data_IF_623314264405
#
_entry.id   IF_623314264405
#
_cell.length_a   1.000
_cell.length_b   1.000
_cell.length_c   1.000
_cell.angle_alpha   90.00
_cell.angle_beta   90.00
_cell.angle_gamma   90.00
#
_symmetry.space_group_name_H-M   'P 1'
#
loop_
_entity.id
_entity.type
_entity.pdbx_description
1 polymer ?
#
# COMPACT_ATOMS: atom_id res chain seq x y z
N UNK A 1 4.38 12.10 5.10
CA UNK A 1 3.85 13.28 4.66
C UNK A 1 2.63 12.89 3.78
N UNK A 2 1.57 13.81 4.33
CA UNK A 2 0.21 14.53 3.67
C UNK A 2 0.54 14.74 2.13
N UNK A 3 -0.21 14.60 0.85
CA UNK A 3 -0.03 15.32 -0.17
C UNK A 3 -1.24 15.30 -1.27
N UNK A 4 -1.19 15.95 -2.21
CA UNK A 4 -2.36 15.65 -3.23
C UNK A 4 -1.67 15.37 -4.73
N UNK A 5 -1.53 13.77 -4.92
CA UNK A 5 -0.92 13.55 -6.65
C UNK A 5 -0.75 14.77 -7.38
N UNK A 6 -1.90 14.77 -7.82
CA UNK A 6 -1.82 16.10 -8.78
C UNK A 6 -0.95 17.83 -8.43
N UNK A 7 -0.77 17.60 -7.45
CA UNK A 7 0.26 18.85 -6.68
C UNK A 7 1.71 18.26 -7.32
N UNK A 8 1.88 17.35 -7.71
CA UNK A 8 2.99 16.57 -8.15
C UNK A 8 3.07 16.13 -9.36
N UNK A 9 3.35 16.82 -10.28
CA UNK A 9 3.34 16.92 -11.40
C UNK A 9 4.23 15.86 -12.17
N UNK A 10 5.53 15.76 -11.28
CA UNK A 10 5.94 14.66 -11.83
C UNK A 10 6.11 13.08 -11.81
N UNK A 11 4.96 12.63 -11.49
CA UNK A 11 4.09 11.69 -11.06
C UNK A 11 3.59 11.22 -12.79
N UNK A 12 2.93 12.22 -13.55
CA UNK A 12 2.40 12.16 -14.85
C UNK A 12 3.40 12.12 -15.92
N UNK A 13 4.57 12.94 -15.24
CA UNK A 13 5.80 12.53 -16.13
C UNK A 13 6.27 11.55 -16.19
N UNK A 14 6.36 10.67 -14.73
CA UNK A 14 6.98 9.45 -14.42
C UNK A 14 5.97 8.41 -15.55
N UNK A 15 5.26 8.94 -14.92
CA UNK A 15 3.62 7.31 -15.46
C UNK A 15 3.77 7.36 -17.22
N UNK A 16 3.77 8.63 -17.81
CA UNK A 16 4.35 8.80 -19.07
C UNK A 16 5.42 7.99 -20.11
N UNK A 17 6.98 8.09 -19.08
CA UNK A 17 7.41 7.60 -19.84
C UNK A 17 7.65 6.13 -19.35
N UNK A 18 7.16 5.23 -18.36
CA UNK A 18 6.47 4.39 -17.74
C UNK A 18 6.00 3.35 -18.91
N UNK A 19 5.00 4.09 -19.72
CA UNK A 19 3.88 3.63 -20.33
C UNK A 19 4.89 3.39 -21.80
N UNK A 20 6.01 4.33 -22.14
CA UNK A 20 6.59 3.50 -23.22
C UNK A 20 7.21 2.31 -23.18
N UNK A 21 7.42 1.94 -22.22
CA UNK A 21 8.22 0.12 -21.88
C UNK A 21 7.23 -0.70 -21.44
N UNK A 22 6.20 -0.67 -20.92
CA UNK A 22 5.16 -1.16 -20.06
C UNK A 22 4.15 -1.80 -21.28
N UNK A 23 4.35 -3.38 -21.16
CA UNK A 23 3.66 -4.22 -22.16
C UNK A 23 1.85 -3.91 -21.73
N UNK A 24 1.04 -3.73 -22.89
CA UNK A 24 0.06 -3.61 -22.60
C UNK A 24 -0.37 -4.46 -21.66
N UNK A 25 -0.42 -6.35 -22.35
CA UNK A 25 -0.47 -7.49 -21.71
C UNK A 25 -0.67 -7.33 -20.01
N UNK A 26 0.24 -6.66 -19.50
CA UNK A 26 0.62 -6.56 -18.02
C UNK A 26 -0.11 -5.99 -17.60
N UNK A 27 -0.97 -4.84 -18.09
CA UNK A 27 -2.45 -4.04 -17.40
C UNK A 27 -3.38 -4.96 -17.76
N UNK A 28 -3.83 -5.09 -18.62
CA UNK A 28 -4.90 -6.50 -18.85
C UNK A 28 -5.11 -7.60 -18.07
N UNK A 29 -4.01 -7.93 -17.14
CA UNK A 29 -4.01 -9.04 -16.32
C UNK A 29 -3.70 -8.62 -15.10
N UNK A 30 -3.84 -7.16 -14.75
CA UNK A 30 -4.31 -7.00 -13.37
C UNK A 30 -5.79 -7.53 -12.67
N UNK A 31 -6.12 -8.65 -11.76
CA UNK A 31 -7.35 -8.58 -11.85
C UNK A 31 -8.27 -7.60 -11.03
N UNK A 32 -7.68 -6.37 -10.73
CA UNK A 32 -9.03 -5.29 -10.22
C UNK A 32 -9.22 -4.93 -11.10
N UNK A 33 -8.85 -4.99 -12.70
CA UNK A 33 -9.28 -4.23 -14.48
C UNK A 33 -10.50 -5.20 -14.27
N UNK A 34 -10.24 -6.69 -14.43
CA UNK A 34 -11.31 -7.68 -14.92
C UNK A 34 -12.39 -7.60 -14.10
N UNK A 35 -12.45 -7.28 -13.10
CA UNK A 35 -13.29 -7.66 -11.75
C UNK A 35 -14.14 -6.36 -11.71
N UNK A 36 -13.40 -5.22 -12.30
CA UNK A 36 -14.39 -3.76 -12.31
C UNK A 36 -14.86 -3.83 -13.70
N UNK A 37 -14.49 -4.83 -14.61
CA UNK A 37 -14.83 -4.60 -15.68
C UNK A 37 -16.38 -5.44 -16.06
N UNK A 38 -16.09 -6.51 -14.64
CA UNK A 38 -17.36 -7.66 -14.81
C UNK A 38 -18.54 -6.89 -13.97
N UNK A 39 -18.11 -6.10 -12.99
CA UNK A 39 -19.30 -5.87 -12.00
C UNK A 39 -20.06 -4.56 -12.45
N UNK A 40 -19.08 -3.71 -13.49
CA UNK A 40 -20.09 -2.09 -13.97
C UNK A 40 -20.73 -2.54 -14.99
N UNK A 41 -20.81 -3.70 -15.50
CA UNK A 41 -22.37 -3.37 -16.68
C UNK A 41 -23.03 -2.49 -16.99
N UNK A 42 -22.73 -1.79 -18.06
CA UNK A 42 -23.33 0.06 -18.47
C UNK A 42 -22.57 0.98 -18.14
N UNK A 43 -21.11 1.19 -17.75
CA UNK A 43 -20.33 2.32 -17.88
C UNK A 43 -19.36 1.96 -18.71
N UNK A 44 -18.79 2.53 -19.39
CA UNK A 44 -18.16 2.50 -20.75
C UNK A 44 -16.13 2.69 -19.85
N UNK A 45 -15.53 2.03 -19.34
CA UNK A 45 -14.62 2.53 -18.45
C UNK A 45 -13.50 1.77 -19.53
N UNK A 46 -13.83 1.23 -20.91
CA UNK A 46 -12.71 1.16 -21.41
C UNK A 46 -11.65 2.33 -21.85
N UNK A 47 -11.53 3.25 -21.07
CA UNK A 47 -10.76 4.20 -21.07
C UNK A 47 -9.17 4.33 -20.87
N UNK A 48 -8.65 4.62 -21.72
CA UNK A 48 -6.85 4.71 -21.78
C UNK A 48 -6.14 4.67 -20.16
N UNK A 49 -6.90 5.60 -19.66
CA UNK A 49 -6.71 5.96 -18.13
C UNK A 49 -7.24 5.10 -17.17
N UNK A 50 -8.30 4.39 -17.50
CA UNK A 50 -8.35 3.25 -16.19
C UNK A 50 -7.70 1.78 -16.88
N UNK A 51 -7.36 1.67 -17.97
CA UNK A 51 -6.36 0.81 -18.47
C UNK A 51 -5.15 0.79 -18.14
N UNK A 52 -4.47 2.19 -17.64
CA UNK A 52 -3.14 3.15 -17.89
C UNK A 52 -3.26 2.92 -15.80
N UNK A 53 -4.37 3.09 -14.91
CA UNK A 53 -4.18 3.12 -13.78
C UNK A 53 -3.34 2.11 -12.95
N UNK A 54 -2.96 1.29 -13.01
CA UNK A 54 -2.10 0.14 -12.02
C UNK A 54 -0.73 0.91 -12.73
N UNK A 55 -0.54 1.37 -13.42
CA UNK A 55 0.97 1.97 -14.18
C UNK A 55 0.85 3.66 -13.78
N UNK A 56 -0.06 4.21 -13.09
CA UNK A 56 0.26 5.28 -13.02
C UNK A 56 -0.07 5.20 -10.84
N UNK A 57 -0.44 3.91 -10.67
CA UNK A 57 -0.04 3.65 -9.32
C UNK A 57 1.85 3.46 -8.70
N UNK A 58 1.62 2.40 -10.08
CA UNK A 58 3.87 2.26 -9.87
C UNK A 58 4.20 3.51 -10.23
N UNK A 59 3.86 4.54 -10.90
CA UNK A 59 4.71 5.75 -11.15
C UNK A 59 4.77 6.11 -9.60
N UNK A 60 3.49 6.45 -8.67
CA UNK A 60 3.14 6.71 -7.31
C UNK A 60 4.64 6.22 -5.96
N UNK A 61 4.22 4.69 -6.45
CA UNK A 61 5.43 4.19 -5.64
C UNK A 61 6.77 4.24 -6.02
N UNK A 62 7.49 4.24 -7.42
CA UNK A 62 8.51 4.85 -7.57
C UNK A 62 9.03 5.82 -7.62
N UNK A 63 8.29 7.04 -7.64
CA UNK A 63 8.85 8.18 -7.86
C UNK A 63 9.50 8.61 -6.05
N UNK A 64 8.89 7.99 -5.21
CA UNK A 64 9.82 8.27 -4.19
C UNK A 64 10.50 6.87 -3.06
N UNK A 65 11.12 6.56 -4.32
CA UNK A 65 11.90 5.18 -4.31
C UNK A 65 11.46 4.38 -2.29
N UNK A 66 10.05 4.10 -2.42
CA UNK A 66 9.62 3.26 -1.19
C UNK A 66 10.04 1.91 -1.38
N UNK A 67 10.51 1.78 -0.33
CA UNK A 67 11.53 -0.29 -0.46
C UNK A 67 10.10 -1.09 -0.20
N UNK A 68 8.85 -0.45 0.54
CA UNK A 68 7.60 -1.35 0.99
C UNK A 68 6.50 -0.50 1.22
N UNK A 69 5.71 -1.41 0.72
CA UNK A 69 4.23 -0.62 0.52
C UNK A 69 3.04 -1.59 1.10
N UNK A 70 2.59 -0.44 2.41
CA UNK A 70 1.56 -1.49 3.06
C UNK A 70 0.06 -1.36 2.26
N UNK A 71 -0.72 -2.62 2.07
CA UNK A 71 -1.45 -3.13 1.55
C UNK A 71 -2.62 -3.89 1.70
N UNK A 72 -3.14 -4.32 1.40
CA UNK A 72 -4.36 -5.65 1.34
C UNK A 72 -3.89 -6.98 0.53
N UNK A 73 -4.42 -8.03 0.62
CA UNK A 73 -4.24 -8.92 -0.35
C UNK A 73 -4.80 -8.86 -1.42
N UNK A 74 -5.60 -8.14 -1.66
CA UNK A 74 -6.18 -7.48 -3.22
C UNK A 74 -5.17 -6.78 -3.74
N UNK A 75 -4.45 -6.01 -3.43
CA UNK A 75 -3.65 -4.93 -4.14
C UNK A 75 -2.21 -5.54 -4.14
N UNK A 76 -2.20 -6.74 -4.10
CA UNK A 76 -0.44 -7.07 -4.04
C UNK A 76 -0.35 -7.49 -5.45
N UNK A 77 -0.88 -7.76 -6.48
CA UNK A 77 -0.85 -7.92 -7.47
C UNK A 77 -0.52 -6.24 -8.51
N UNK A 78 -0.70 -5.07 -7.66
CA UNK A 78 -0.11 -4.38 -8.40
C UNK A 78 1.02 -3.93 -7.84
N UNK A 79 1.52 -3.97 -6.53
CA UNK A 79 2.78 -3.71 -5.85
C UNK A 79 3.70 -4.92 -7.04
N UNK A 80 3.37 -6.20 -7.15
CA UNK A 80 4.21 -6.93 -7.67
C UNK A 80 4.27 -6.88 -9.46
N UNK A 81 3.31 -5.83 -9.99
CA UNK A 81 3.19 -5.08 -11.35
C UNK A 81 4.67 -3.69 -11.51
N UNK A 82 4.53 -3.08 -10.08
CA UNK A 82 5.27 -2.03 -9.68
C UNK A 82 6.78 -2.41 -9.55
N UNK A 83 6.71 -3.93 -8.94
CA UNK A 83 8.21 -4.21 -9.22
C UNK A 83 8.70 -4.43 -10.28
N UNK A 84 8.00 -5.18 -11.24
CA UNK A 84 8.60 -5.67 -12.95
C UNK A 84 8.83 -4.58 -13.22
N UNK A 85 8.22 -3.60 -13.51
CA UNK A 85 8.19 -2.29 -14.44
C UNK A 85 9.36 -1.69 -13.72
N UNK A 86 9.56 -1.50 -12.08
CA UNK A 86 11.28 -1.09 -11.86
C UNK A 86 12.43 -2.09 -12.45
N UNK A 87 12.06 -3.04 -12.47
CA UNK A 87 13.25 -4.32 -12.57
C UNK A 87 13.45 -3.92 -14.35
N UNK A 88 12.13 -3.81 -15.47
CA UNK A 88 12.36 -3.60 -16.65
C UNK A 88 13.06 -2.39 -16.44
N UNK A 89 13.05 -1.11 -16.07
CA UNK A 89 13.08 -0.25 -16.44
C UNK A 89 14.69 0.11 -15.78
N UNK A 90 15.19 -0.33 -14.75
CA UNK A 90 16.66 -0.86 -14.57
C UNK A 90 17.35 -1.74 -15.53
N UNK A 91 16.69 -2.50 -16.17
CA UNK A 91 17.52 -3.50 -16.90
C UNK A 91 17.64 -2.93 -18.61
N UNK A 92 16.85 -1.79 -19.31
CA UNK A 92 16.49 -0.96 -19.90
C UNK A 92 17.77 0.37 -19.55
N UNK A 93 17.79 0.93 -18.94
CA UNK A 93 18.79 2.09 -18.37
C UNK A 93 19.43 2.19 -17.83
N UNK A 94 19.99 1.19 -16.71
CA UNK A 94 20.55 1.12 -15.44
C UNK A 94 22.20 0.78 -16.62
N UNK A 95 21.87 0.35 -17.62
CA UNK A 95 23.26 -0.39 -18.52
C UNK A 95 24.27 1.02 -19.28
N UNK A 96 24.56 1.93 -18.06
CA UNK A 96 25.67 2.96 -18.78
C UNK A 96 26.75 2.26 -19.82
N UNK A 97 27.14 2.88 -20.59
CA UNK A 97 29.12 3.02 -21.10
C UNK A 97 29.59 2.63 -20.18
N UNK A 98 30.48 1.42 -20.04
CA UNK A 98 31.57 1.09 -19.07
C UNK A 98 30.85 0.54 -17.90
N UNK A 99 29.59 0.65 -17.79
CA UNK A 99 29.05 0.04 -16.27
C UNK A 99 29.91 -1.06 -15.41
N UNK A 100 30.64 -2.00 -15.88
CA UNK A 100 31.12 -3.27 -15.38
C UNK A 100 32.88 -2.38 -14.60
N UNK A 101 33.06 -1.59 -15.90
CA UNK A 101 34.79 -1.04 -15.33
C UNK A 101 34.24 0.25 -14.01
N UNK A 102 33.28 0.95 -14.28
CA UNK A 102 32.77 1.76 -13.30
C UNK A 102 32.58 1.28 -11.81
N UNK A 103 31.92 -0.04 -12.23
CA UNK A 103 31.60 -0.54 -10.74
C UNK A 103 32.73 -1.57 -10.30
N UNK A 104 33.68 -1.97 -11.06
CA UNK A 104 35.36 -2.30 -10.58
C UNK A 104 35.87 -1.48 -9.81
N UNK A 105 35.65 -0.07 -10.37
CA UNK A 105 36.46 1.13 -9.62
C UNK A 105 35.51 1.55 -8.68
N UNK A 106 34.40 1.51 -8.91
CA UNK A 106 33.70 1.60 -7.51
C UNK A 106 33.90 0.50 -6.37
N UNK A 107 34.29 -0.87 -6.58
CA UNK A 107 35.09 -1.90 -5.37
C UNK A 107 36.06 -1.47 -5.05
N UNK A 108 36.92 -0.90 -6.14
CA UNK A 108 38.15 -0.55 -5.86
C UNK A 108 38.54 1.00 -4.41
N UNK A 109 37.80 1.29 -4.62
CA UNK A 109 37.09 2.62 -3.54
C UNK A 109 36.68 2.12 -2.03
N UNK A 110 36.30 1.08 -2.00
CA UNK A 110 35.55 0.17 -0.86
C UNK A 110 36.92 0.09 -0.07
N UNK A 111 38.59 -0.28 -0.31
CA UNK A 111 39.07 -0.36 0.64
C UNK A 111 39.51 -2.13 0.06
N UNK A 112 40.69 -2.23 0.48
CA UNK A 112 41.06 -3.82 0.14
C UNK A 112 40.33 -5.01 0.87
N UNK A 113 40.34 -4.85 2.16
CA UNK A 113 39.58 -5.88 3.02
C UNK A 113 38.36 -5.94 2.41
N UNK A 114 37.35 -4.72 2.54
CA UNK A 114 35.60 -4.78 2.08
C UNK A 114 35.56 -5.17 0.81
N UNK A 115 36.72 -4.54 -0.43
CA UNK A 115 36.12 -5.19 -1.62
C UNK A 115 36.60 -6.72 -1.40
N UNK A 116 37.09 -7.19 -1.36
CA UNK A 116 37.72 -8.79 -1.05
C UNK A 116 36.54 -9.48 -0.73
N UNK A 117 35.66 -9.00 -0.03
CA UNK A 117 34.87 -9.41 0.83
C UNK A 117 33.35 -9.50 0.19
N UNK A 118 33.33 -7.76 -0.52
CA UNK A 118 31.83 -7.63 -1.57
C UNK A 118 31.87 -8.24 -2.97
N UNK A 119 33.41 -8.76 -3.36
CA UNK A 119 33.36 -9.99 -4.59
C UNK A 119 32.87 -11.05 -3.89
N UNK A 120 33.81 -11.85 -2.89
CA UNK A 120 32.84 -13.33 -2.62
C UNK A 120 31.40 -13.26 -2.47
N UNK A 121 30.73 -12.24 -1.40
CA UNK A 121 29.69 -12.23 -1.56
C UNK A 121 28.74 -11.81 -2.72
N UNK A 122 29.45 -11.18 -3.12
CA UNK A 122 28.75 -11.47 -5.06
C UNK A 122 28.73 -12.78 -5.68
N UNK A 123 29.62 -13.39 -5.86
CA UNK A 123 30.19 -14.40 -6.29
C UNK A 123 29.18 -15.85 -5.69
N UNK A 124 28.78 -15.60 -4.78
CA UNK A 124 27.72 -17.00 -3.36
C UNK A 124 26.51 -16.03 -3.78
N UNK A 125 26.20 -14.80 -3.86
CA UNK A 125 25.11 -14.94 -4.46
C UNK A 125 24.60 -15.08 -6.11
N UNK A 126 25.79 -14.68 -6.69
CA UNK A 126 25.28 -14.88 -8.45
C UNK A 126 25.51 -16.16 -8.69
N UNK A 127 26.51 -17.24 -7.95
CA UNK A 127 26.19 -18.33 -8.58
C UNK A 127 25.84 -19.10 -7.58
N UNK A 128 26.02 -19.37 -7.11
CA UNK A 128 24.64 -19.95 -5.67
C UNK A 128 23.77 -20.06 -5.34
N UNK A 129 23.05 -18.78 -5.47
CA UNK A 129 21.78 -18.03 -5.09
C UNK A 129 21.67 -18.04 -3.73
N UNK A 130 22.88 -17.65 -3.06
CA UNK A 130 22.72 -17.20 -1.05
C UNK A 130 22.14 -16.13 -1.36
N UNK A 131 20.77 -15.76 -0.72
CA UNK A 131 20.34 -14.48 -0.29
C UNK A 131 20.90 -14.12 0.97
N UNK A 132 21.21 -14.95 1.77
CA UNK A 132 22.20 -14.64 2.94
C UNK A 132 23.00 -13.54 2.49
N UNK A 133 23.99 -13.76 1.75
CA UNK A 133 24.63 -13.70 0.73
C UNK A 133 24.57 -11.65 0.15
N UNK A 134 23.54 -11.82 -0.37
CA UNK A 134 23.35 -10.91 -0.61
C UNK A 134 22.79 -9.58 0.53
N UNK A 135 22.28 -10.08 1.13
CA UNK A 135 21.90 -9.40 2.99
C UNK A 135 22.94 -8.46 3.46
N UNK A 136 23.81 -9.47 3.17
CA UNK A 136 25.25 -9.24 3.96
C UNK A 136 26.37 -7.91 2.99
N UNK A 137 26.14 -8.71 1.90
CA UNK A 137 26.81 -7.59 1.10
C UNK A 137 26.08 -5.90 1.03
N UNK A 138 24.76 -6.35 1.03
CA UNK A 138 24.17 -4.62 1.24
C UNK A 138 24.45 -3.75 2.51
N UNK A 139 24.46 -4.65 3.65
CA UNK A 139 24.70 -4.35 5.27
C UNK A 139 26.47 -3.40 4.67
N UNK A 140 26.88 -4.36 3.86
CA UNK A 140 28.42 -3.88 4.05
C UNK A 140 28.44 -2.45 3.43
N UNK A 141 28.10 -1.85 2.15
CA UNK A 141 27.56 -0.97 0.73
C UNK A 141 26.86 0.08 1.98
N UNK A 142 25.89 -0.19 3.16
CA UNK A 142 25.48 0.92 3.65
C UNK A 142 26.43 1.06 4.60
N UNK A 143 27.46 0.73 5.23
CA UNK A 143 28.20 0.56 6.32
C UNK A 143 29.26 1.23 5.52
N UNK A 144 29.51 1.77 4.38
CA UNK A 144 30.48 2.40 3.87
C UNK A 144 30.66 4.15 3.92
N UNK A 145 30.63 4.66 4.67
CA UNK A 145 31.00 6.46 4.50
C UNK A 145 30.96 7.10 3.61
N UNK A 146 32.42 6.79 2.80
CA UNK A 146 33.03 7.20 1.69
C UNK A 146 32.77 7.08 0.39
N UNK A 147 31.56 6.27 0.17
CA UNK A 147 31.24 6.03 -1.30
C UNK A 147 29.86 7.10 -1.86
N UNK A 148 29.78 7.33 -2.80
CA UNK A 148 29.14 8.05 -3.58
C UNK A 148 27.81 7.54 -3.95
N UNK A 149 26.58 8.32 -3.85
CA UNK A 149 25.54 7.86 -4.01
C UNK A 149 25.24 6.98 -5.48
N UNK A 150 26.18 7.53 -6.39
CA UNK A 150 26.02 7.25 -7.60
C UNK A 150 26.82 5.58 -7.98
N UNK A 151 28.16 5.43 -6.99
CA UNK A 151 29.15 4.38 -6.77
C UNK A 151 28.12 3.50 -5.90
N UNK A 152 27.54 3.92 -5.00
CA UNK A 152 26.56 3.14 -4.28
C UNK A 152 25.47 2.06 -5.05
N UNK A 153 24.92 2.58 -5.88
CA UNK A 153 23.84 2.30 -6.78
C UNK A 153 24.67 1.54 -7.80
N UNK A 154 25.67 1.59 -8.45
CA UNK A 154 26.74 0.82 -9.57
C UNK A 154 27.01 -0.47 -8.57
N UNK A 155 27.25 -0.64 -7.33
CA UNK A 155 27.81 -1.36 -6.11
C UNK A 155 26.29 -2.42 -5.64
N UNK A 156 25.21 -2.01 -5.70
CA UNK A 156 24.15 -2.34 -5.56
C UNK A 156 23.93 -3.38 -6.99
N UNK A 157 23.56 -2.48 -8.08
CA UNK A 157 23.61 -3.19 -9.38
C UNK A 157 24.36 -4.12 -9.75
N UNK A 158 25.66 -3.84 -9.62
CA UNK A 158 26.80 -5.05 -9.85
C UNK A 158 26.64 -6.22 -8.95
N UNK A 159 26.47 -6.13 -7.98
CA UNK A 159 25.88 -7.00 -6.87
C UNK A 159 24.89 -8.42 -7.19
N UNK A 160 24.03 -7.26 -7.96
CA UNK A 160 22.90 -8.27 -8.08
C UNK A 160 22.74 -8.60 -9.48
N UNK A 161 23.82 -8.68 -10.39
CA UNK A 161 24.22 -8.98 -12.03
C UNK A 161 23.67 -8.19 -12.52
N UNK A 162 23.01 -6.92 -12.40
CA UNK A 162 22.22 -5.91 -13.23
C UNK A 162 23.18 -4.46 -13.56
N UNK A 163 22.71 -3.56 -14.33
CA UNK A 163 22.64 -2.24 -14.27
C UNK A 163 22.76 -1.25 -13.14
N UNK A 164 22.78 -0.39 -13.11
CA UNK A 164 22.79 0.74 -12.19
C UNK A 164 20.98 0.67 -11.63
N UNK A 165 21.07 0.80 -10.36
CA UNK A 165 19.52 0.84 -9.56
C UNK A 165 19.30 2.27 -9.79
N UNK A 166 18.22 2.21 -10.61
CA UNK A 166 17.26 3.88 -10.39
C UNK A 166 16.52 3.96 -10.27
N UNK A 167 15.18 2.45 -10.20
CA UNK A 167 14.25 2.58 -9.73
C UNK A 167 14.29 1.66 -8.35
N UNK A 168 13.56 1.93 -7.42
CA UNK A 168 13.71 0.53 -6.33
C UNK A 168 12.50 -0.24 -6.78
N UNK A 169 12.88 -1.87 -6.15
CA UNK A 169 11.78 -2.36 -6.32
C UNK A 169 11.26 -2.80 -4.55
N UNK A 170 9.70 -2.08 -5.03
CA UNK A 170 8.83 -1.87 -3.52
C UNK A 170 8.42 -3.86 -3.38
N UNK A 171 8.97 -3.75 -2.01
CA UNK A 171 7.91 -5.27 -1.07
C UNK A 171 6.48 -4.98 -0.80
N UNK A 172 6.21 -5.71 -0.77
CA UNK A 172 4.52 -5.78 0.27
C UNK A 172 4.52 -5.94 1.30
N UNK A 173 3.99 -5.00 1.99
CA UNK A 173 3.65 -5.14 3.63
C UNK A 173 2.23 -5.73 3.94
N UNK A 174 2.07 -6.55 3.86
CA UNK A 174 0.43 -7.25 4.61
C UNK A 174 0.17 -7.00 5.69
N UNK A 175 -1.00 -6.05 5.49
CA UNK A 175 -1.51 -5.79 6.90
C UNK A 175 -2.94 -6.87 7.65
N UNK A 176 -2.38 -7.62 8.98
CA UNK A 176 -3.29 -8.18 9.42
C UNK A 176 -4.47 -7.19 9.94
N UNK A 177 -5.42 -6.69 9.35
CA UNK A 177 -6.29 -6.23 9.45
C UNK A 177 -7.67 -6.63 9.28
N UNK A 178 -8.59 -7.10 10.67
CA UNK A 178 -9.81 -7.85 10.74
C UNK A 178 -10.60 -7.17 9.75
N UNK A 179 -11.23 -7.68 8.53
CA UNK A 179 -12.63 -7.21 7.63
C UNK A 179 -13.40 -6.81 8.03
N UNK A 180 -14.35 -5.86 8.56
CA UNK A 180 -15.17 -5.54 9.05
C UNK A 180 -16.17 -5.75 8.16
N UNK A 181 -17.16 -6.39 8.48
CA UNK A 181 -18.58 -6.21 6.84
C UNK A 181 -19.45 -5.18 7.45
N UNK A 182 -20.01 -4.71 6.11
CA UNK A 182 -20.69 -4.19 6.07
C UNK A 182 -22.11 -4.39 6.85
N UNK A 183 -22.89 -3.37 7.24
CA UNK A 183 -24.20 -3.87 7.77
C UNK A 183 -25.15 -4.83 7.29
N UNK A 184 -24.96 -5.22 6.34
CA UNK A 184 -26.00 -6.36 5.43
C UNK A 184 -25.13 -7.61 5.60
N UNK A 185 -23.89 -7.79 6.25
CA UNK A 185 -22.65 -8.64 6.28
C UNK A 185 -21.94 -9.01 4.67
N UNK A 186 -22.42 -7.78 4.11
CA UNK A 186 -20.96 -7.79 2.36
C UNK A 186 -20.13 -7.38 3.11
N UNK A 187 -19.42 -7.00 1.62
CA UNK A 187 -18.62 -5.90 1.87
C UNK A 187 -18.86 -4.64 2.21
N UNK A 188 -18.29 -3.97 2.96
CA UNK A 188 -18.75 -2.56 3.54
C UNK A 188 -18.40 -1.35 2.14
N UNK A 189 -19.08 -0.53 1.46
CA UNK A 189 -19.17 0.12 0.79
C UNK A 189 -19.71 1.24 0.47
N UNK A 190 -19.33 2.58 0.57
CA UNK A 190 -20.57 3.60 0.11
C UNK A 190 -21.38 3.24 -0.87
N UNK A 191 -21.35 2.66 -2.07
CA UNK A 191 -22.56 2.38 -2.67
C UNK A 191 -23.61 1.47 -2.53
N UNK A 192 -22.84 0.25 -1.42
CA UNK A 192 -24.20 -0.61 -1.22
C UNK A 192 -24.93 0.05 -0.04
N UNK A 193 -24.33 1.16 0.33
CA UNK A 193 -25.37 2.01 1.68
C UNK A 193 -25.62 1.51 2.83
N UNK A 194 -24.25 0.19 3.30
CA UNK A 194 -24.22 -0.50 4.36
C UNK A 194 -22.95 0.05 5.28
N UNK A 195 -22.79 1.46 4.99
CA UNK A 195 -21.22 1.69 5.96
C UNK A 195 -21.67 2.63 7.05
N UNK A 196 -20.51 2.50 8.37
CA UNK A 196 -20.29 3.73 9.09
C UNK A 196 -19.64 4.63 8.72
N UNK A 197 -19.59 5.91 8.88
CA UNK A 197 -18.67 6.79 9.07
C UNK A 197 -18.05 7.61 9.97
N UNK A 198 -16.86 7.97 10.15
CA UNK A 198 -15.82 8.06 11.08
C UNK A 198 -16.45 9.28 12.31
N UNK A 199 -17.08 9.94 11.83
CA UNK A 199 -17.36 11.08 12.39
C UNK A 199 -18.87 11.11 12.53
N UNK A 200 -19.49 10.17 11.92
CA UNK A 200 -21.21 10.25 12.13
C UNK A 200 -21.75 10.72 13.32
N UNK A 201 -23.01 10.98 13.41
CA UNK A 201 -23.77 11.33 14.40
C UNK A 201 -24.23 9.93 15.25
N UNK A 202 -24.31 10.08 16.74
CA UNK A 202 -24.37 8.95 17.91
C UNK A 202 -25.72 8.44 17.58
N UNK A 203 -26.74 9.42 16.89
CA UNK A 203 -28.16 8.55 16.60
C UNK A 203 -27.78 7.53 15.57
N UNK A 204 -27.41 8.35 14.31
CA UNK A 204 -27.81 7.85 13.21
C UNK A 204 -26.75 6.86 13.68
N UNK A 205 -25.28 6.40 13.78
CA UNK A 205 -24.44 5.13 14.71
C UNK A 205 -25.31 3.89 15.04
N UNK A 206 -25.94 4.52 16.52
CA UNK A 206 -26.80 3.48 17.14
C UNK A 206 -27.83 2.93 16.52
N UNK A 207 -28.47 3.78 15.55
CA UNK A 207 -30.03 3.29 14.49
C UNK A 207 -29.37 2.51 13.55
N UNK A 208 -27.97 2.58 13.09
CA UNK A 208 -27.27 2.09 11.98
C UNK A 208 -27.03 0.52 12.49
N UNK A 209 -26.55 0.17 13.38
CA UNK A 209 -26.08 -0.72 13.97
C UNK A 209 -27.00 -1.81 14.31
N UNK A 210 -28.11 -0.67 15.11
CA UNK A 210 -29.34 -1.73 15.76
C UNK A 210 -30.31 -2.38 14.33
N UNK A 211 -30.08 -1.71 13.33
CA UNK A 211 -30.88 -2.08 12.20
C UNK A 211 -30.28 -3.24 11.55
N UNK A 212 -29.03 -3.42 11.56
CA UNK A 212 -28.08 -4.39 11.05
C UNK A 212 -28.06 -5.68 11.34
N UNK A 213 -28.32 -6.44 10.06
CA UNK A 213 -28.70 -7.93 9.87
C UNK A 213 -28.01 -8.43 10.80
N UNK A 214 -28.84 -9.32 11.49
CA UNK A 214 -28.02 -10.44 12.07
C UNK A 214 -28.28 -12.20 11.54
N UNK A 215 -28.43 -13.27 11.85
CA UNK A 215 -28.56 -14.10 11.81
C UNK A 215 -29.48 -14.74 11.28
N UNK A 216 -30.14 -14.86 10.15
CA UNK A 216 -31.32 -15.43 9.04
C UNK A 216 -31.85 -15.99 9.85
N UNK A 217 -31.47 -17.36 10.43
CA UNK A 217 -32.06 -18.47 11.30
C UNK A 217 -32.58 -17.88 12.78
N UNK A 218 -32.28 -16.38 13.20
CA UNK A 218 -32.97 -16.05 14.19
C UNK A 218 -34.14 -15.23 14.20
N UNK A 219 -35.31 -16.08 13.58
CA UNK A 219 -36.31 -15.08 13.24
C UNK A 219 -36.86 -14.41 14.58
N UNK A 220 -37.20 -15.22 15.28
CA UNK A 220 -37.73 -14.94 16.91
C UNK A 220 -36.59 -15.12 18.17
N UNK A 221 -36.82 -13.73 18.81
CA UNK A 221 -36.37 -13.21 19.56
C UNK A 221 -35.95 -15.15 20.93
N UNK A 222 -37.03 -15.71 20.89
CA UNK A 222 -37.38 -17.47 21.42
C UNK A 222 -36.00 -18.16 20.68
N UNK A 223 -36.15 -17.84 19.27
CA UNK A 223 -34.66 -18.54 18.81
C UNK A 223 -33.64 -18.38 18.81
N UNK A 224 -32.88 -19.68 18.99
CA UNK A 224 -31.52 -19.33 18.96
C UNK A 224 -30.89 -19.15 17.71
N UNK A 225 -29.81 -18.61 18.05
CA UNK A 225 -29.17 -17.60 16.42
C UNK A 225 -27.50 -18.14 16.67
N UNK A 226 -26.53 -18.75 15.78
CA UNK A 226 -25.40 -18.75 15.77
C UNK A 226 -24.64 -17.42 15.18
N UNK A 227 -23.42 -16.78 16.21
CA UNK A 227 -22.81 -15.73 15.99
C UNK A 227 -22.06 -16.37 14.95
N UNK A 228 -21.37 -17.05 14.06
CA UNK A 228 -20.61 -17.85 13.41
C UNK A 228 -21.30 -17.42 12.05
N UNK A 229 -22.30 -17.09 12.02
CA UNK A 229 -23.28 -16.37 10.89
C UNK A 229 -23.91 -15.23 11.09
N UNK A 230 -23.44 -14.47 11.75
CA UNK A 230 -24.08 -13.24 12.33
C UNK A 230 -23.30 -12.11 11.98
N UNK A 231 -23.19 -11.25 10.78
CA UNK A 231 -22.83 -10.31 10.72
C UNK A 231 -21.84 -8.87 12.02
N UNK A 232 -22.99 -8.97 13.18
CA UNK A 232 -22.69 -8.53 14.56
C UNK A 232 -21.37 -8.70 14.96
N UNK A 233 -21.23 -10.31 15.04
CA UNK A 233 -20.24 -10.83 15.73
C UNK A 233 -19.03 -10.23 15.21
N UNK A 234 -18.70 -10.38 14.08
CA UNK A 234 -17.47 -9.40 13.67
C UNK A 234 -16.87 -8.15 14.09
N UNK A 235 -18.12 -7.39 14.37
CA UNK A 235 -17.86 -5.93 15.49
C UNK A 235 -17.49 -6.10 16.47
N UNK A 236 -18.36 -7.37 17.17
CA UNK A 236 -17.87 -7.83 18.95
C UNK A 236 -16.00 -8.34 18.68
N UNK A 237 -15.79 -9.19 17.90
CA UNK A 237 -14.78 -9.36 17.68
C UNK A 237 -13.77 -7.66 17.71
N UNK A 238 -13.85 -7.01 16.97
CA UNK A 238 -13.27 -5.38 17.25
C UNK A 238 -13.63 -4.91 18.37
N UNK A 239 -14.82 -4.35 18.86
CA UNK A 239 -15.06 -3.56 19.63
C UNK A 239 -15.41 -3.98 21.19
N UNK A 240 -15.83 -5.39 21.05
CA UNK A 240 -15.58 -6.26 23.22
C UNK A 240 -14.63 -7.37 23.55
N UNK A 241 -14.95 -6.21 25.09
CA UNK A 241 -13.51 -7.59 25.74
C UNK A 241 -14.37 -8.92 25.44
N UNK A 242 -13.21 -9.68 26.40
CA UNK A 242 -13.43 -11.02 26.68
C UNK A 242 -14.93 -11.47 27.35
N UNK A 243 -15.07 -10.54 28.01
CA UNK A 243 -16.31 -11.04 28.52
C UNK A 243 -17.79 -10.68 28.29
N UNK A 244 -17.66 -9.72 27.34
CA UNK A 244 -18.75 -9.20 26.69
C UNK A 244 -19.32 -10.51 25.69
N UNK A 245 -17.83 -10.46 24.82
CA UNK A 245 -18.43 -11.34 23.70
C UNK A 245 -18.57 -12.90 24.49
N UNK A 246 -18.27 -13.61 25.73
CA UNK A 246 -18.77 -14.76 26.12
C UNK A 246 -20.07 -14.44 26.36
N UNK A 247 -20.78 -13.09 26.47
CA UNK A 247 -21.62 -13.08 27.19
C UNK A 247 -23.10 -12.87 26.07
N UNK A 248 -22.14 -12.57 24.91
CA UNK A 248 -23.02 -12.41 23.74
C UNK A 248 -23.58 -13.42 23.29
N UNK A 249 -21.95 -14.87 22.73
CA UNK A 249 -22.39 -15.82 22.63
C UNK A 249 -23.23 -16.90 22.91
N UNK A 250 -22.76 -16.90 24.52
CA UNK A 250 -24.13 -17.70 25.25
C UNK A 250 -25.15 -17.30 25.55
N UNK A 251 -25.83 -16.12 25.51
CA UNK A 251 -26.71 -15.82 25.50
C UNK A 251 -27.57 -15.80 23.99
N UNK A 252 -26.77 -15.10 22.63
CA UNK A 252 -27.23 -15.65 21.34
C UNK A 252 -27.46 -17.15 21.11
N UNK A 253 -26.72 -18.35 20.98
CA UNK A 253 -26.97 -19.58 21.28
C UNK A 253 -27.98 -20.26 22.35
N UNK A 254 -27.99 -19.76 23.56
CA UNK A 254 -29.20 -20.10 24.04
C UNK A 254 -30.92 -19.43 24.06
N UNK A 255 -30.85 -18.48 23.10
CA UNK A 255 -31.71 -17.56 22.68
C UNK A 255 -32.11 -16.50 24.21
N UNK A 256 -31.12 -16.79 25.60
CA UNK A 256 -31.06 -15.12 26.35
C UNK A 256 -31.07 -14.57 26.47
N UNK A 257 -30.63 -13.58 25.31
CA UNK A 257 -30.79 -12.25 24.78
C UNK A 257 -31.32 -11.42 24.16
N UNK A 258 -31.94 -10.64 23.60
CA UNK A 258 -32.25 -10.28 21.99
C UNK A 258 -31.34 -9.84 21.19
N UNK A 259 -31.36 -9.95 19.95
CA UNK A 259 -30.49 -9.21 18.87
C UNK A 259 -30.21 -7.67 19.18
N UNK A 260 -31.37 -6.99 19.86
CA UNK A 260 -30.95 -5.37 19.95
C UNK A 260 -30.16 -5.45 21.40
N UNK A 261 -30.34 -6.34 22.35
CA UNK A 261 -29.85 -5.95 23.51
C UNK A 261 -27.84 -6.97 22.92
N UNK A 262 -28.01 -7.61 22.29
CA UNK A 262 -26.49 -8.00 21.82
C UNK A 262 -25.82 -6.92 21.39
N UNK A 263 -26.57 -6.14 20.45
CA UNK A 263 -25.61 -4.98 19.67
C UNK A 263 -25.88 -3.59 20.68
N UNK A 264 -26.61 -3.64 21.77
CA UNK A 264 -26.21 -2.35 23.06
C UNK A 264 -24.37 -2.06 22.99
N UNK A 265 -23.62 -2.75 23.57
CA UNK A 265 -22.11 -2.80 23.88
C UNK A 265 -21.27 -2.48 22.70
N UNK A 266 -21.72 -2.83 21.13
CA UNK A 266 -21.10 -2.55 19.89
C UNK A 266 -21.83 -1.37 19.63
N UNK A 267 -22.68 -1.05 19.90
CA UNK A 267 -23.05 0.85 19.75
C UNK A 267 -22.24 1.58 20.57
N UNK A 268 -22.35 1.75 21.76
CA UNK A 268 -21.66 1.87 22.83
C UNK A 268 -20.04 2.30 22.56
N UNK A 269 -19.15 1.25 22.52
CA UNK A 269 -17.75 1.06 22.06
C UNK A 269 -17.60 2.21 20.66
N UNK A 270 -18.35 1.51 19.61
CA UNK A 270 -18.32 2.54 18.64
C UNK A 270 -18.26 3.87 18.63
N UNK A 271 -19.51 4.76 19.62
CA UNK A 271 -19.80 5.71 19.32
C UNK A 271 -18.41 6.37 20.62
N UNK A 272 -18.01 5.77 21.75
CA UNK A 272 -16.78 6.25 22.65
C UNK A 272 -15.51 6.26 21.55
N UNK A 273 -15.57 5.30 20.48
CA UNK A 273 -14.71 5.66 19.53
C UNK A 273 -14.10 6.91 18.53
N UNK A 274 -15.72 7.18 18.04
CA UNK A 274 -16.14 7.97 17.47
C UNK A 274 -16.15 9.46 18.03
N UNK A 275 -16.30 9.60 18.95
CA UNK A 275 -16.14 10.49 19.93
C UNK A 275 -14.74 11.28 19.96
N UNK A 276 -13.96 10.22 20.21
CA UNK A 276 -12.43 10.79 20.48
C UNK A 276 -12.23 10.99 19.04
N UNK A 277 -12.79 10.30 17.92
CA UNK A 277 -12.54 11.14 16.41
C UNK A 277 -12.77 12.18 16.11
N UNK A 278 -13.85 13.12 16.08
CA UNK A 278 -14.66 13.96 16.29
C UNK A 278 -13.81 15.36 17.09
N UNK A 279 -13.12 14.73 18.32
CA UNK A 279 -12.64 15.44 18.57
C UNK A 279 -11.28 16.46 18.46
N UNK A 280 -10.78 15.19 17.84
CA UNK A 280 -9.34 15.34 17.14
C UNK A 280 -9.42 15.85 15.76
N UNK A 281 -10.58 15.71 15.33
CA UNK A 281 -11.48 16.42 14.21
C UNK A 281 -11.44 18.07 14.49
N UNK A 282 -11.81 18.21 15.82
CA UNK A 282 -12.36 19.87 16.13
C UNK A 282 -11.61 20.93 15.31
N UNK A 283 -10.20 20.74 15.77
CA UNK A 283 -9.33 22.18 15.52
C UNK A 283 -9.34 22.18 13.51
N UNK A 284 -9.97 21.17 12.76
CA UNK A 284 -9.54 21.08 11.58
C UNK A 284 -10.86 21.20 10.92
N UNK A 285 -11.95 21.46 11.94
CA UNK A 285 -13.65 21.47 11.23
C UNK A 285 -13.58 23.31 11.44
N UNK A 286 -12.81 23.77 12.28
CA UNK A 286 -13.33 25.14 12.97
C UNK A 286 -11.91 25.91 11.87
N UNK A 287 -11.28 25.05 11.79
CA UNK A 287 -10.05 26.27 10.98
C UNK A 287 -9.57 25.11 9.87
N UNK A 288 -10.05 25.14 8.72
CA UNK A 288 -9.72 24.56 7.29
C UNK A 288 -8.46 25.19 7.07
N UNK A 289 -7.70 26.46 7.60
CA UNK A 289 -6.45 26.77 6.78
C UNK A 289 -5.65 25.78 7.47
N UNK A 290 -5.41 24.60 8.50
CA UNK A 290 -4.82 23.97 9.10
C UNK A 290 -4.35 22.64 8.20
N UNK A 291 -5.57 22.38 7.47
CA UNK A 291 -5.54 21.03 6.65
C UNK A 291 -5.10 21.58 5.57
N UNK A 292 -5.18 22.72 4.75
CA UNK A 292 -4.57 22.92 3.53
C UNK A 292 -3.32 23.57 3.75
N UNK A 293 -2.27 24.12 5.09
CA UNK A 293 -1.20 24.26 5.35
C UNK A 293 -0.33 23.00 5.35
N UNK A 294 -0.70 22.19 5.97
CA UNK A 294 -0.64 20.49 6.28
C UNK A 294 0.12 19.78 4.75
N UNK A 295 -1.29 19.94 4.32
CA UNK A 295 -0.93 19.44 2.64
C UNK A 295 -0.35 20.42 1.80
N UNK A 296 0.00 21.49 1.99
CA UNK A 296 0.57 22.48 0.98
C UNK A 296 2.39 22.09 1.48
N UNK A 297 2.60 22.27 2.80
CA UNK A 297 3.66 21.66 3.54
C UNK A 297 3.85 20.16 2.91
N UNK A 298 3.01 19.05 3.10
CA UNK A 298 3.56 18.19 2.52
C UNK A 298 4.00 17.84 0.61
N UNK A 299 3.45 18.74 0.03
CA UNK A 299 3.36 18.35 -1.60
C UNK A 299 4.30 18.98 -1.69
N UNK A 300 5.07 20.34 -0.81
CA UNK A 300 6.32 20.66 -0.91
C UNK A 300 7.75 19.75 -0.90
N UNK A 301 7.69 18.66 0.19
CA UNK A 301 8.46 17.63 0.43
C UNK A 301 8.23 16.90 -0.83
N UNK A 302 6.78 16.42 -0.73
CA UNK A 302 6.35 15.23 -1.80
C UNK A 302 7.80 15.51 -3.21
N UNK A 303 7.14 17.32 -3.82
CA UNK A 303 7.73 17.72 -4.71
C UNK A 303 9.14 17.54 -5.05
N UNK A 304 9.75 17.60 -3.90
CA UNK A 304 11.52 17.78 -3.85
C UNK A 304 11.72 16.21 -4.03
N UNK A 305 11.35 15.21 -3.49
CA UNK A 305 12.11 13.75 -3.76
C UNK A 305 11.46 13.80 -5.00
N UNK A 306 10.63 13.68 -5.30
CA UNK A 306 9.90 13.36 -6.99
C UNK A 306 10.81 13.82 -7.69
N UNK A 307 11.29 15.18 -7.44
CA UNK A 307 12.11 16.05 -8.32
C UNK A 307 13.63 15.30 -8.72
N UNK A 308 13.94 14.74 -7.36
CA UNK A 308 15.59 14.25 -7.60
C UNK A 308 15.35 12.87 -7.95
N UNK A 309 14.24 11.98 -7.88
CA UNK A 309 14.13 10.88 -8.56
C UNK A 309 13.82 11.03 -9.90
N UNK A 310 13.16 12.23 -10.46
CA UNK A 310 13.05 12.41 -11.81
C UNK A 310 14.19 13.10 -12.74
N UNK A 311 15.29 13.61 -12.09
CA UNK A 311 16.29 13.90 -12.40
C UNK A 311 17.30 12.69 -13.09
N UNK A 312 17.39 11.57 -11.71
CA UNK A 312 17.90 10.56 -12.15
C UNK A 312 17.64 9.81 -13.47
N UNK A 313 15.79 9.74 -13.35
CA UNK A 313 14.89 9.18 -14.39
C UNK A 313 15.65 9.29 -15.80
N UNK A 314 15.48 11.24 -16.13
CA UNK A 314 15.72 11.52 -17.11
C UNK A 314 17.52 11.73 -17.36
N UNK A 315 17.55 11.56 -17.15
CA UNK A 315 19.52 11.19 -16.79
C UNK A 315 19.84 9.98 -17.23
N UNK A 316 19.27 8.72 -17.24
CA UNK A 316 19.35 7.35 -17.46
C UNK A 316 18.71 7.31 -18.48
N UNK A 317 17.51 7.73 -19.04
CA UNK A 317 17.07 8.04 -20.45
C UNK A 317 17.19 8.78 -21.48
N UNK A 318 18.26 9.35 -20.95
CA UNK A 318 19.33 10.11 -21.80
C UNK A 318 18.70 11.69 -22.58
N UNK A 319 17.14 12.36 -21.74
CA UNK A 319 16.48 12.98 -22.08
C UNK A 319 16.73 14.51 -21.67
N UNK A 320 18.04 14.42 -20.10
CA UNK A 320 18.41 15.79 -19.79
C UNK A 320 19.41 16.27 -20.86
N UNK A 321 18.97 17.82 -21.20
CA UNK A 321 19.54 18.52 -22.13
C UNK A 321 20.64 19.08 -21.66
N UNK A 322 21.96 18.41 -21.62
CA UNK A 322 23.41 18.96 -20.74
C UNK A 322 24.35 18.39 -21.45
#
# INVERSE_FOLDING_TARGET
TLFIQSRVPEHAELHLLLSMMCPLGWLERVPSYKDQQDRLGGKDLGTYGFLGYPLLQAADILIYRADTVPVGEDQVPHVEMTREVARRFNHLYGREPGFEDKARDAVRKLGSRRARMYAELRVRFQQDGEEDALEQAKALLEETQNLSLGDRERLYGYLEGNGKMILVEPDSLLTEAPRIPGLDGQKMSKSHNNTIFLREDDDSVARKIRTMQTDPARARRTDPGDPDKCPVWQFHVVYSDESTREWAQNGCRSAGIGCIECKQPVVDAVIKEQAGLRERARPYIEDPSLVRNILADGCERARKLAQETMRDVREAMGLSYG
#
